data_IF_298295302091
#
_entry.id   IF_298295302091
#
_cell.length_a   1.000
_cell.length_b   1.000
_cell.length_c   1.000
_cell.angle_alpha   90.00
_cell.angle_beta   90.00
_cell.angle_gamma   90.00
#
_symmetry.space_group_name_H-M   'P 1'
#
loop_
_entity.id
_entity.type
_entity.pdbx_description
1 polymer ?
#
# COMPACT_ATOMS: atom_id res chain seq x y z
N UNK A 1 20.05 16.11 22.60
CA UNK A 1 19.60 14.03 22.52
C UNK A 1 20.60 13.33 23.33
N UNK A 2 19.89 12.89 24.72
CA UNK A 2 20.52 12.26 25.20
C UNK A 2 21.21 11.07 24.67
N UNK A 3 22.69 9.83 25.60
CA UNK A 3 22.78 8.82 24.57
C UNK A 3 22.47 7.74 24.75
N UNK A 4 20.70 7.91 25.45
CA UNK A 4 19.69 6.59 25.41
C UNK A 4 18.78 7.24 24.13
N UNK A 5 18.64 7.93 23.99
CA UNK A 5 17.46 8.53 22.72
C UNK A 5 18.48 8.38 21.98
N UNK A 6 20.01 8.20 21.09
CA UNK A 6 20.72 8.31 20.42
C UNK A 6 20.60 6.58 20.23
N UNK A 7 20.88 5.66 20.62
CA UNK A 7 20.77 4.35 20.96
C UNK A 7 19.42 4.09 20.30
N UNK A 8 18.11 4.43 20.96
CA UNK A 8 16.79 3.72 20.37
C UNK A 8 16.79 4.20 19.00
N UNK A 9 17.04 5.62 18.58
CA UNK A 9 16.97 5.76 17.42
C UNK A 9 17.94 4.95 16.63
N UNK A 10 19.34 4.61 16.62
CA UNK A 10 19.85 3.51 16.26
C UNK A 10 19.53 2.40 15.69
N UNK A 11 19.12 1.51 16.82
CA UNK A 11 18.13 0.21 16.96
C UNK A 11 16.96 0.65 15.91
N UNK A 12 16.02 1.59 16.32
CA UNK A 12 15.14 1.75 14.96
C UNK A 12 15.16 1.80 13.71
N UNK A 13 16.14 2.83 13.17
CA UNK A 13 16.73 2.30 11.94
C UNK A 13 17.01 1.25 11.06
N UNK A 14 17.96 0.81 12.57
CA UNK A 14 18.42 -1.07 12.07
C UNK A 14 17.27 -1.85 11.92
N UNK A 15 15.79 -1.67 12.61
CA UNK A 15 15.00 -2.43 12.52
C UNK A 15 14.35 -2.53 10.97
N UNK A 16 14.37 -1.08 10.89
CA UNK A 16 13.85 -0.68 9.67
C UNK A 16 14.16 -0.98 8.61
N UNK A 17 15.56 -1.12 8.57
CA UNK A 17 16.54 -1.47 7.41
C UNK A 17 16.49 -2.95 7.41
N UNK A 18 16.65 -3.59 8.16
CA UNK A 18 16.21 -5.03 8.26
C UNK A 18 14.67 -5.68 7.72
N UNK A 19 14.10 -5.03 7.76
CA UNK A 19 12.01 -5.42 7.56
C UNK A 19 12.41 -5.28 5.95
N UNK A 20 13.12 -3.87 5.42
CA UNK A 20 12.67 -3.13 4.14
C UNK A 20 13.88 -4.34 3.40
N UNK A 21 15.02 -5.28 3.53
CA UNK A 21 15.61 -6.44 3.20
C UNK A 21 14.95 -7.73 3.02
N UNK A 22 13.84 -7.43 4.03
CA UNK A 22 13.07 -8.69 3.66
C UNK A 22 12.42 -8.97 2.95
N UNK A 23 11.65 -7.51 3.24
CA UNK A 23 10.20 -7.34 1.77
C UNK A 23 10.97 -7.63 0.51
N UNK A 24 12.32 -6.79 0.25
CA UNK A 24 12.98 -6.96 -1.04
C UNK A 24 13.44 -8.31 -1.34
N UNK A 25 13.75 -8.65 -0.68
CA UNK A 25 14.16 -10.42 -1.02
C UNK A 25 12.84 -11.11 -1.77
N UNK A 26 11.93 -10.70 -1.16
CA UNK A 26 10.50 -11.80 -0.77
C UNK A 26 10.12 -11.42 -1.80
N UNK A 27 9.63 -9.94 -2.43
CA UNK A 27 9.84 -9.35 -3.96
C UNK A 27 10.69 -9.70 -5.38
N UNK A 28 11.75 -9.91 -4.35
CA UNK A 28 12.87 -10.67 -5.87
C UNK A 28 12.44 -11.94 -5.72
N UNK A 29 12.40 -13.20 -5.13
CA UNK A 29 11.79 -14.30 -5.32
C UNK A 29 10.48 -14.19 -5.87
N UNK A 30 9.54 -13.65 -5.36
CA UNK A 30 7.79 -13.72 -6.30
C UNK A 30 8.24 -13.26 -7.66
N UNK A 31 9.25 -12.56 -8.24
CA UNK A 31 9.28 -11.79 -9.59
C UNK A 31 9.18 -12.99 -10.85
N UNK A 32 10.39 -13.39 -9.91
CA UNK A 32 11.42 -14.17 -10.75
C UNK A 32 11.28 -15.83 -10.56
N UNK A 33 11.36 -16.60 -12.10
CA UNK A 33 12.01 -18.04 -11.75
C UNK A 33 13.22 -18.35 -11.33
N UNK A 34 12.62 -18.56 -9.56
CA UNK A 34 13.87 -19.30 -8.59
C UNK A 34 14.48 -20.50 -9.21
N UNK A 35 14.25 -21.30 -9.81
CA UNK A 35 14.65 -22.08 -10.56
C UNK A 35 15.54 -22.65 -11.83
N UNK A 36 15.52 -21.43 -12.28
CA UNK A 36 16.10 -20.86 -13.33
C UNK A 36 17.83 -20.82 -13.17
N UNK A 37 18.82 -21.85 -13.67
CA UNK A 37 20.03 -22.24 -14.17
C UNK A 37 20.96 -20.89 -13.67
N UNK A 38 20.15 -19.99 -14.11
CA UNK A 38 20.83 -18.43 -14.46
C UNK A 38 20.51 -17.34 -13.11
N UNK A 39 19.90 -17.61 -12.55
CA UNK A 39 18.67 -16.88 -11.47
C UNK A 39 19.90 -16.35 -10.69
N UNK A 40 20.14 -15.13 -10.66
CA UNK A 40 20.56 -14.23 -9.79
C UNK A 40 20.17 -13.46 -8.81
N UNK A 41 19.96 -13.81 -7.28
CA UNK A 41 19.07 -13.22 -6.26
C UNK A 41 20.07 -12.37 -6.10
N UNK A 42 20.77 -11.55 -6.39
CA UNK A 42 21.33 -10.43 -6.13
C UNK A 42 21.09 -8.99 -7.33
N UNK A 43 21.02 -9.70 -8.23
CA UNK A 43 20.79 -9.31 -9.54
C UNK A 43 19.05 -8.54 -9.23
N UNK A 44 18.30 -9.77 -8.97
CA UNK A 44 16.75 -9.66 -8.67
C UNK A 44 16.44 -8.83 -7.49
N UNK A 45 16.80 -9.19 -6.98
CA UNK A 45 17.05 -8.13 -5.31
C UNK A 45 16.99 -6.18 -6.02
N UNK A 46 18.30 -6.35 -6.51
CA UNK A 46 18.55 -4.48 -6.95
C UNK A 46 17.64 -4.54 -8.38
N UNK A 47 17.04 -5.05 -8.91
CA UNK A 47 15.42 -4.43 -9.68
C UNK A 47 14.59 -4.46 -8.93
N UNK A 48 14.34 -4.84 -7.94
CA UNK A 48 12.99 -4.91 -6.73
C UNK A 48 13.37 -3.33 -6.15
N UNK A 49 14.51 -3.34 -5.63
CA UNK A 49 15.17 -1.78 -4.91
C UNK A 49 14.92 -0.77 -6.22
N UNK A 50 14.87 -1.13 -7.54
CA UNK A 50 14.58 -0.20 -8.38
C UNK A 50 12.94 -0.10 -8.09
N UNK A 51 12.60 -0.73 -8.25
CA UNK A 51 11.05 -0.44 -8.54
C UNK A 51 10.33 0.09 -7.59
N UNK A 52 11.28 -0.12 -6.65
CA UNK A 52 11.00 0.44 -5.36
C UNK A 52 11.13 1.75 -5.27
N UNK A 53 12.25 2.20 -5.21
CA UNK A 53 12.52 3.53 -5.76
C UNK A 53 11.79 4.24 -6.80
N UNK A 54 11.66 3.76 -7.82
CA UNK A 54 10.88 4.26 -9.07
C UNK A 54 9.13 4.89 -8.30
N UNK A 55 8.57 3.98 -7.80
CA UNK A 55 7.60 3.89 -6.91
C UNK A 55 7.35 4.87 -5.29
N UNK A 56 8.37 5.82 -5.40
CA UNK A 56 9.06 6.54 -4.60
C UNK A 56 7.72 6.29 -2.65
N UNK A 57 8.49 5.07 -2.38
CA UNK A 57 8.11 4.46 -1.27
C UNK A 57 8.69 5.04 -0.12
N UNK A 58 7.46 5.49 1.07
CA UNK A 58 7.82 6.14 2.04
C UNK A 58 7.50 4.93 3.48
N UNK A 59 8.68 4.66 4.15
CA UNK A 59 7.70 3.75 5.54
C UNK A 59 7.68 1.87 4.83
N UNK A 60 7.26 1.12 6.22
CA UNK A 60 7.13 0.02 6.03
C UNK A 60 5.77 -0.36 4.76
N UNK A 61 4.69 -0.11 5.19
CA UNK A 61 3.51 -0.53 4.82
C UNK A 61 3.57 -0.11 2.71
N UNK A 62 4.00 1.11 2.76
CA UNK A 62 4.25 1.64 1.44
C UNK A 62 5.46 0.24 0.97
N UNK A 63 6.72 -0.25 2.03
CA UNK A 63 7.93 -1.33 1.17
C UNK A 63 6.91 -2.73 0.94
N UNK A 64 5.87 -2.73 1.62
CA UNK A 64 5.03 -4.51 1.63
C UNK A 64 4.15 -3.94 0.49
N UNK A 65 3.48 -2.90 0.36
CA UNK A 65 2.28 -2.36 -1.06
C UNK A 65 3.37 -2.62 -2.31
N UNK A 66 4.21 -1.86 -2.36
CA UNK A 66 5.23 -1.68 -3.72
C UNK A 66 5.82 -2.93 -4.13
N UNK A 67 6.45 -4.16 -2.56
CA UNK A 67 6.42 -5.25 -3.24
C UNK A 67 5.62 -6.11 -4.02
N UNK A 68 4.43 -6.29 -3.24
CA UNK A 68 3.04 -6.84 -3.93
C UNK A 68 2.72 -6.70 -5.50
N UNK A 69 2.98 -5.05 -5.31
CA UNK A 69 2.39 -4.36 -7.14
C UNK A 69 3.51 -4.81 -8.01
N UNK A 70 4.62 -5.08 -7.36
CA UNK A 70 5.95 -5.41 -8.61
C UNK A 70 5.62 -6.96 -8.47
N UNK A 71 5.07 -7.41 -7.80
CA UNK A 71 5.17 -9.19 -8.16
C UNK A 71 3.51 -9.58 -9.35
N UNK A 72 2.28 -8.68 -8.85
CA UNK A 72 1.45 -8.73 -9.05
C UNK A 72 1.44 -8.20 -10.97
N UNK A 73 2.29 -6.96 -10.96
CA UNK A 73 2.64 -6.04 -12.60
C UNK A 73 3.63 -7.27 -13.45
N UNK A 74 4.63 -8.14 -12.64
CA UNK A 74 5.49 -8.77 -12.99
C UNK A 74 4.33 -10.20 -13.68
N UNK A 75 3.88 -11.10 -13.17
CA UNK A 75 2.72 -11.98 -13.19
C UNK A 75 2.02 -11.93 -14.02
N UNK A 76 1.54 -10.70 -14.32
CA UNK A 76 0.51 -10.13 -15.27
C UNK A 76 0.76 -9.85 -16.58
N UNK A 77 2.40 -9.52 -16.92
CA UNK A 77 3.25 -9.44 -18.00
C UNK A 77 3.35 -10.63 -18.70
N UNK A 78 3.51 -12.03 -17.47
CA UNK A 78 4.42 -12.77 -17.95
C UNK A 78 2.51 -13.70 -18.29
N UNK A 79 1.46 -13.65 -17.77
CA UNK A 79 0.17 -14.02 -18.66
C UNK A 79 -0.15 -13.21 -19.65
N UNK A 80 0.17 -12.40 -19.93
CA UNK A 80 0.08 -11.26 -21.18
C UNK A 80 0.91 -12.34 -22.48
N UNK A 81 2.42 -12.54 -21.73
CA UNK A 81 3.19 -12.53 -23.13
C UNK A 81 2.87 -14.19 -23.31
N UNK A 82 2.36 -14.77 -22.05
CA UNK A 82 1.62 -16.73 -22.56
C UNK A 82 0.51 -16.50 -23.67
N UNK A 83 -0.36 -16.01 -23.46
CA UNK A 83 -1.73 -15.39 -23.90
C UNK A 83 -1.55 -14.82 -25.75
N UNK A 84 -0.31 -13.87 -25.78
CA UNK A 84 0.46 -13.68 -27.00
C UNK A 84 0.96 -14.63 -27.92
N UNK A 85 1.25 -15.41 -27.16
CA UNK A 85 2.51 -16.85 -28.27
C UNK A 85 0.97 -18.01 -28.73
N UNK A 86 -0.05 -17.72 -28.02
CA UNK A 86 -1.14 -18.95 -28.34
C UNK A 86 -1.88 -18.54 -29.70
N UNK A 87 -1.52 -19.58 -30.71
CA UNK A 87 -1.97 -19.35 -32.02
C UNK A 87 -3.30 -19.97 -32.47
N UNK A 88 -3.92 -20.10 -31.35
CA UNK A 88 -5.39 -20.61 -31.32
C UNK A 88 -5.87 -20.03 -30.78
N UNK A 89 -6.96 -18.94 -31.21
CA UNK A 89 -8.21 -18.20 -30.85
C UNK A 89 -9.38 -19.26 -30.36
N UNK A 90 -9.63 -18.60 -29.04
CA UNK A 90 -10.98 -19.95 -28.53
C UNK A 90 -10.31 -20.97 -27.47
N UNK A 91 -8.80 -20.97 -27.49
CA UNK A 91 -8.17 -22.30 -26.41
C UNK A 91 -8.76 -21.85 -25.46
N UNK A 92 -8.79 -23.06 -24.05
CA UNK A 92 -9.02 -22.56 -22.84
C UNK A 92 -8.05 -21.98 -22.15
N UNK A 93 -6.76 -22.27 -22.55
CA UNK A 93 -5.61 -21.99 -21.97
C UNK A 93 -5.67 -20.39 -22.14
N UNK A 94 -5.96 -19.85 -23.44
CA UNK A 94 -6.15 -18.59 -23.88
C UNK A 94 -6.86 -17.73 -23.09
N UNK A 95 -8.56 -18.01 -22.81
CA UNK A 95 -9.65 -17.32 -22.22
C UNK A 95 -9.32 -17.41 -20.42
N UNK A 96 -8.55 -18.27 -20.01
CA UNK A 96 -7.47 -18.33 -18.91
C UNK A 96 -6.43 -17.87 -18.00
N UNK A 97 -5.82 -17.52 -19.16
CA UNK A 97 -4.64 -16.35 -19.02
C UNK A 97 -5.47 -14.86 -19.56
N UNK A 98 -6.27 -14.57 -20.21
CA UNK A 98 -6.68 -13.68 -19.97
C UNK A 98 -7.99 -12.91 -19.31
N UNK A 99 -8.64 -14.05 -18.59
CA UNK A 99 -9.45 -13.51 -17.28
C UNK A 99 -8.36 -13.17 -16.53
N UNK A 100 -6.98 -14.21 -15.78
CA UNK A 100 -6.10 -14.08 -15.10
C UNK A 100 -5.25 -12.63 -15.04
N UNK A 101 -5.14 -12.26 -16.06
CA UNK A 101 -4.53 -10.79 -16.93
C UNK A 101 -5.42 -9.64 -16.30
N UNK A 102 -6.86 -9.99 -16.39
CA UNK A 102 -7.86 -8.86 -16.24
C UNK A 102 -8.22 -8.94 -14.88
N UNK A 103 -7.96 -9.58 -14.21
CA UNK A 103 -7.98 -9.92 -12.22
C UNK A 103 -6.82 -9.52 -11.67
N UNK A 104 -5.68 -9.51 -12.28
CA UNK A 104 -4.65 -8.62 -11.74
C UNK A 104 -4.51 -7.18 -11.94
N UNK A 105 -4.88 -6.97 -13.05
CA UNK A 105 -4.79 -5.49 -13.49
C UNK A 105 -5.90 -4.75 -12.74
N UNK A 106 -6.87 -4.73 -12.19
CA UNK A 106 -8.13 -4.67 -11.75
C UNK A 106 -7.20 -4.61 -9.78
N UNK A 107 -6.61 -5.98 -9.63
CA UNK A 107 -6.01 -5.69 -8.51
C UNK A 107 -5.29 -4.69 -8.57
N UNK A 108 -3.85 -4.66 -9.72
CA UNK A 108 -3.00 -3.20 -9.19
C UNK A 108 -3.52 -1.72 -9.20
N UNK A 109 -4.86 -1.85 -9.81
CA UNK A 109 -5.20 -0.58 -9.58
C UNK A 109 -5.90 -0.15 -8.35
N UNK A 110 -6.27 -1.08 -7.46
CA UNK A 110 -6.95 -0.87 -6.53
C UNK A 110 -5.29 -0.79 -4.96
N UNK A 111 -4.71 -1.54 -5.64
CA UNK A 111 -3.28 -1.32 -5.14
C UNK A 111 -2.97 0.40 -5.55
N UNK A 112 -2.63 0.76 -6.67
CA UNK A 112 -1.96 2.18 -6.82
C UNK A 112 -2.72 2.98 -6.45
N UNK A 113 -4.28 3.03 -6.34
CA UNK A 113 -5.21 3.98 -5.91
C UNK A 113 -4.50 3.84 -4.07
N UNK A 114 -4.48 2.81 -3.33
CA UNK A 114 -4.05 2.72 -2.15
C UNK A 114 -2.94 3.18 -1.70
N UNK A 115 -1.91 3.22 -2.90
CA UNK A 115 -0.57 3.62 -2.73
C UNK A 115 -0.50 5.28 -2.87
N UNK A 116 -1.40 5.63 -3.75
CA UNK A 116 -1.32 7.37 -3.99
C UNK A 116 -2.14 7.73 -2.85
N UNK A 117 -3.01 7.11 -2.23
CA UNK A 117 -3.00 7.61 -1.03
C UNK A 117 -2.58 7.64 0.48
N UNK A 118 -1.28 6.44 0.24
CA UNK A 118 -0.37 6.50 1.32
C UNK A 118 0.60 7.82 0.98
N UNK A 119 0.66 8.09 -0.19
CA UNK A 119 1.87 9.10 -0.45
C UNK A 119 1.19 10.25 -0.68
N UNK A 120 -0.20 10.68 0.15
CA UNK A 120 -1.27 12.00 0.13
C UNK A 120 -1.80 12.49 -0.78
N UNK A 121 -1.28 11.35 -1.94
CA UNK A 121 -1.86 12.43 -2.80
C UNK A 121 -3.48 12.07 -3.61
N UNK A 122 -4.22 11.22 -2.88
CA UNK A 122 -5.53 10.94 -2.57
C UNK A 122 -5.81 12.04 -1.62
N UNK A 123 -6.32 13.56 -1.76
CA UNK A 123 -6.90 14.27 -0.73
C UNK A 123 -7.50 15.22 -1.75
N UNK A 124 -8.85 15.10 -1.40
CA UNK A 124 -9.46 16.67 -1.55
C UNK A 124 -9.30 17.61 -0.98
N UNK A 125 -8.38 18.83 -1.39
CA UNK A 125 -8.30 19.98 -0.19
C UNK A 125 -9.12 20.79 -0.28
N UNK A 126 -10.13 20.23 0.78
CA UNK A 126 -11.43 21.68 0.96
C UNK A 126 -11.01 22.38 1.88
N UNK A 127 -10.85 23.86 1.40
CA UNK A 127 -10.51 24.82 1.72
C UNK A 127 -11.89 26.02 2.36
N UNK A 128 -12.18 25.77 3.31
CA UNK A 128 -13.66 26.51 4.00
C UNK A 128 -12.83 27.88 4.16
N UNK A 129 -13.07 29.14 3.27
CA UNK A 129 -12.87 30.78 3.51
C UNK A 129 -14.00 31.02 4.27
N UNK A 130 -15.43 30.89 4.50
CA UNK A 130 -16.66 31.30 5.56
C UNK A 130 -17.25 30.14 6.01
N UNK A 131 -17.60 29.62 7.11
CA UNK A 131 -18.95 29.49 8.04
C UNK A 131 -19.92 29.83 8.35
N UNK A 132 -20.94 30.12 8.20
CA UNK A 132 -22.15 30.74 8.70
C UNK A 132 -23.43 29.41 9.44
N UNK A 133 -23.14 29.84 10.63
CA UNK A 133 -23.65 28.58 11.74
C UNK A 133 -24.96 29.25 12.19
N UNK A 134 -26.11 29.16 12.14
CA UNK A 134 -27.71 29.73 12.33
C UNK A 134 -27.32 28.72 13.31
N UNK A 135 -28.71 29.17 14.41
CA UNK A 135 -28.95 28.76 15.54
C UNK A 135 -29.49 27.28 15.56
N UNK A 136 -29.10 26.59 16.29
CA UNK A 136 -29.05 24.89 15.75
C UNK A 136 -28.43 23.93 15.22
N UNK A 137 -27.90 24.90 14.69
CA UNK A 137 -26.92 24.32 13.18
C UNK A 137 -25.76 23.69 13.89
N UNK A 138 -24.96 22.95 13.29
CA UNK A 138 -23.69 22.38 13.32
C UNK A 138 -23.00 22.39 12.45
N UNK A 139 -21.87 23.17 12.19
CA UNK A 139 -21.07 22.63 11.23
C UNK A 139 -19.49 22.03 11.27
N UNK A 140 -19.44 20.58 10.48
CA UNK A 140 -17.75 19.73 10.70
C UNK A 140 -16.98 19.93 9.61
N UNK A 141 -16.04 20.16 9.90
CA UNK A 141 -14.74 19.96 8.93
C UNK A 141 -14.00 18.89 9.43
N UNK A 142 -14.36 17.96 8.52
CA UNK A 142 -12.68 16.83 9.33
C UNK A 142 -14.01 14.94 8.68
N UNK A 143 -13.09 14.16 8.88
CA UNK A 143 -13.74 12.66 8.85
C UNK A 143 -14.93 12.09 9.81
N UNK A 144 -16.24 12.31 9.02
CA UNK A 144 -17.24 12.00 9.90
C UNK A 144 -17.37 10.91 11.07
N UNK A 145 -16.72 9.66 10.39
CA UNK A 145 -16.87 8.50 10.74
C UNK A 145 -15.51 8.20 12.50
N UNK A 146 -14.96 9.53 12.70
CA UNK A 146 -14.31 9.45 14.14
C UNK A 146 -15.27 9.95 15.56
N UNK A 147 -16.79 10.50 15.01
CA UNK A 147 -17.23 11.26 16.23
C UNK A 147 -18.30 10.44 16.75
N UNK A 148 -18.44 9.13 16.12
CA UNK A 148 -19.78 8.04 16.87
C UNK A 148 -18.71 7.52 18.11
N UNK A 149 -17.30 7.53 18.14
CA UNK A 149 -16.48 7.32 19.10
C UNK A 149 -16.45 8.11 20.59
N UNK A 150 -16.36 9.04 19.85
CA UNK A 150 -16.57 10.35 20.57
C UNK A 150 -17.85 10.64 21.92
N UNK A 151 -18.89 10.52 21.06
CA UNK A 151 -20.12 10.55 22.00
C UNK A 151 -20.15 9.48 23.07
N UNK A 152 -20.34 8.35 22.73
CA UNK A 152 -20.44 6.91 23.74
C UNK A 152 -19.03 7.18 24.83
N UNK A 153 -18.28 7.84 25.03
CA UNK A 153 -17.42 7.97 26.25
C UNK A 153 -18.28 9.23 26.94
N UNK A 154 -18.66 9.87 26.48
CA UNK A 154 -19.79 10.91 27.61
C UNK A 154 -20.61 10.55 28.01
N UNK A 155 -21.33 9.80 27.36
CA UNK A 155 -22.76 9.02 28.27
C UNK A 155 -22.90 8.40 29.27
N UNK A 156 -21.34 8.08 29.46
CA UNK A 156 -21.11 6.66 30.84
C UNK A 156 -20.66 7.22 32.03
N UNK A 157 -20.83 9.03 32.46
CA UNK A 157 -20.47 9.35 33.72
C UNK A 157 -21.79 10.08 34.09
N UNK A 158 -22.11 9.32 35.81
CA UNK A 158 -22.99 10.02 36.36
C UNK A 158 -22.78 10.86 36.68
N UNK A 159 -23.30 11.87 36.39
CA UNK A 159 -22.67 12.94 37.19
C UNK A 159 -24.46 13.59 38.21
N UNK A 160 -24.18 12.83 39.06
CA UNK A 160 -24.95 13.80 40.30
C UNK A 160 -24.66 13.42 41.82
N UNK A 161 -24.72 14.18 42.74
CA UNK A 161 -25.01 15.49 43.12
C UNK A 161 -24.03 16.62 43.43
N UNK A 162 -24.77 17.94 43.62
CA UNK A 162 -24.98 18.69 44.60
C UNK A 162 -25.35 20.19 44.48
N UNK A 163 -26.65 20.77 44.52
CA UNK A 163 -26.91 21.90 45.62
C UNK A 163 -28.67 21.54 45.56
#
# INVERSE_FOLDING_TARGET
MSNNQKNALLIQKKKKSAFTKKVILNGALACNNIIAEDFDVNRAKAVTEQGMTALDIHGGLQTMLAAQMLSIHNLQQRAMAYVNGVSVPGHKTEQYYTNTTIKLANCFVQQAALLAKLQGMSGQQVIVKHVEVNQGGQAIVGNIGDLAQHKAKNENNPTDPAK
#
